data_IF_653244420240
#
_entry.id   IF_653244420240
#
_cell.length_a   1.000
_cell.length_b   1.000
_cell.length_c   1.000
_cell.angle_alpha   90.00
_cell.angle_beta   90.00
_cell.angle_gamma   90.00
#
_symmetry.space_group_name_H-M   'P 1'
#
loop_
_entity.id
_entity.type
_entity.pdbx_description
1 polymer ?
#
# COMPACT_ATOMS: atom_id res chain seq x y z
N UNK A 1 22.25 -8.67 -10.89
CA UNK A 1 22.41 -8.45 -9.64
C UNK A 1 22.92 -7.21 -9.79
N UNK A 2 22.34 -5.91 -9.53
CA UNK A 2 22.24 -4.42 -9.33
C UNK A 2 23.29 -4.63 -8.34
N UNK A 3 24.16 -3.39 -8.47
CA UNK A 3 25.15 -3.11 -7.55
C UNK A 3 24.87 -1.90 -6.26
N UNK A 4 23.47 -1.85 -6.42
CA UNK A 4 22.94 -1.08 -5.85
C UNK A 4 21.48 -1.61 -4.70
N UNK A 5 21.46 -1.09 -3.49
CA UNK A 5 20.36 -1.65 -2.42
C UNK A 5 19.86 -0.61 -1.97
N UNK A 6 18.59 -0.64 -0.86
CA UNK A 6 18.24 0.47 0.06
C UNK A 6 19.11 0.86 0.70
N UNK A 7 20.25 0.22 1.23
CA UNK A 7 21.51 0.79 2.05
C UNK A 7 22.14 1.51 1.42
N UNK A 8 22.51 1.37 0.05
CA UNK A 8 23.55 2.20 -0.49
C UNK A 8 23.03 4.20 -0.28
N UNK A 9 24.71 4.40 0.31
CA UNK A 9 24.82 5.64 0.53
C UNK A 9 25.22 6.28 -0.80
N UNK A 10 23.80 7.31 -1.02
CA UNK A 10 23.51 8.05 -2.81
C UNK A 10 22.63 9.19 -2.22
N UNK A 11 22.74 10.05 -3.51
CA UNK A 11 22.09 11.31 -3.41
C UNK A 11 20.44 10.57 -3.37
N UNK A 12 19.53 10.74 -2.70
CA UNK A 12 18.07 10.07 -3.18
C UNK A 12 16.94 11.08 -4.22
N UNK A 13 17.85 12.74 -4.26
CA UNK A 13 17.12 13.43 -5.39
C UNK A 13 17.54 12.36 -6.51
N UNK A 14 18.38 12.05 -6.87
CA UNK A 14 19.23 11.35 -8.22
C UNK A 14 18.78 9.44 -8.06
N UNK A 15 18.38 9.36 -7.10
CA UNK A 15 18.00 7.81 -6.83
C UNK A 15 17.53 6.88 -7.75
N UNK A 16 16.17 7.35 -8.00
CA UNK A 16 15.47 7.00 -9.42
C UNK A 16 15.48 8.17 -10.35
N UNK A 17 15.34 7.97 -11.41
CA UNK A 17 15.11 9.11 -12.42
C UNK A 17 14.07 9.26 -12.88
N UNK A 18 13.28 10.86 -12.74
CA UNK A 18 12.37 11.19 -13.03
C UNK A 18 11.63 10.15 -13.92
N UNK A 19 10.60 9.75 -13.72
CA UNK A 19 9.26 8.79 -14.62
C UNK A 19 9.42 9.46 -16.01
N UNK A 20 9.26 10.93 -15.97
CA UNK A 20 8.67 11.90 -17.11
C UNK A 20 7.45 10.92 -17.94
N UNK A 21 6.32 10.70 -17.16
CA UNK A 21 5.34 9.56 -17.91
C UNK A 21 4.55 10.10 -19.14
N UNK A 22 4.41 9.09 -20.38
CA UNK A 22 3.92 9.72 -21.22
C UNK A 22 2.42 9.53 -20.97
N UNK A 23 1.50 10.26 -21.30
CA UNK A 23 0.37 10.60 -21.27
C UNK A 23 -0.23 8.79 -21.57
N UNK A 24 -1.06 8.28 -20.60
CA UNK A 24 -1.41 6.86 -20.94
C UNK A 24 -2.68 6.63 -19.84
N UNK A 25 -3.87 5.93 -20.24
CA UNK A 25 -4.90 5.56 -19.44
C UNK A 25 -5.08 4.19 -19.88
N UNK A 26 -5.34 3.68 -18.47
CA UNK A 26 -6.03 2.26 -18.74
C UNK A 26 -7.45 2.23 -17.54
N UNK A 27 -8.25 1.10 -18.11
CA UNK A 27 -9.74 1.14 -17.46
C UNK A 27 -9.06 0.90 -15.89
N UNK A 28 -9.99 0.69 -14.64
CA UNK A 28 -9.29 0.71 -13.30
C UNK A 28 -9.66 -0.91 -13.04
N UNK A 29 -8.66 -1.60 -12.20
CA UNK A 29 -8.11 -0.77 -11.35
C UNK A 29 -6.24 -0.53 -11.95
N UNK A 30 -6.21 -0.73 -13.50
CA UNK A 30 -5.05 -0.46 -13.68
C UNK A 30 -4.35 -2.06 -13.84
N UNK A 31 -3.37 -2.70 -15.13
CA UNK A 31 -2.53 -3.44 -14.67
C UNK A 31 -0.97 -2.74 -14.84
N UNK A 32 0.12 -2.61 -13.80
CA UNK A 32 0.90 -2.35 -13.49
C UNK A 32 2.02 -3.20 -15.08
N UNK A 33 1.87 -4.45 -14.90
CA UNK A 33 3.33 -4.85 -16.16
C UNK A 33 2.52 -4.04 -17.41
N UNK A 34 1.29 -2.83 -17.56
CA UNK A 34 0.83 -2.36 -18.86
C UNK A 34 1.69 -0.66 -18.99
N UNK A 35 1.80 -0.53 -17.91
CA UNK A 35 2.62 1.15 -17.67
C UNK A 35 3.76 1.02 -18.06
N UNK A 36 3.89 2.43 -18.95
CA UNK A 36 4.92 3.13 -19.46
C UNK A 36 5.52 4.42 -18.55
N UNK A 37 6.97 4.17 -17.82
CA UNK A 37 7.67 3.05 -17.60
C UNK A 37 6.81 2.06 -16.35
N UNK A 38 7.50 0.73 -16.32
CA UNK A 38 6.72 -0.11 -15.50
C UNK A 38 7.45 0.22 -13.81
N UNK A 39 6.73 0.65 -12.78
CA UNK A 39 7.07 0.94 -11.65
C UNK A 39 8.49 0.05 -10.71
N UNK A 40 9.26 0.61 -10.27
CA UNK A 40 9.92 -0.13 -9.51
C UNK A 40 9.50 -0.61 -7.74
N UNK A 41 9.52 -2.51 -7.79
CA UNK A 41 9.17 -2.54 -6.67
C UNK A 41 10.26 -3.19 -5.69
N UNK A 42 11.12 -3.10 -6.17
CA UNK A 42 12.17 -3.47 -5.78
C UNK A 42 12.60 -4.85 -5.84
N UNK A 43 12.58 -5.63 -6.91
CA UNK A 43 12.95 -6.56 -7.29
C UNK A 43 14.12 -6.75 -7.38
N UNK A 44 14.75 -6.31 -8.36
CA UNK A 44 16.41 -6.51 -8.21
C UNK A 44 17.27 -5.43 -6.93
N UNK A 45 16.51 -4.83 -6.20
CA UNK A 45 17.10 -3.56 -5.06
C UNK A 45 16.79 -4.10 -3.98
N UNK A 46 15.92 -4.79 -3.16
CA UNK A 46 15.03 -4.81 -2.24
C UNK A 46 16.46 -6.14 -1.45
N UNK A 47 17.46 -5.40 -0.51
CA UNK A 47 17.96 -6.71 -0.08
C UNK A 47 16.78 -6.87 1.56
N UNK A 48 16.45 -8.14 1.54
CA UNK A 48 16.44 -8.78 3.51
C UNK A 48 17.47 -8.73 4.20
N UNK A 49 17.55 -8.70 5.31
CA UNK A 49 18.11 -9.11 6.58
C UNK A 49 17.85 -9.82 7.32
N UNK A 50 16.17 -10.62 7.71
CA UNK A 50 15.56 -11.52 7.84
C UNK A 50 14.93 -10.58 9.50
N UNK A 51 14.43 -9.46 9.14
CA UNK A 51 13.58 -8.62 10.17
C UNK A 51 11.98 -9.07 10.11
N UNK A 52 11.76 -10.25 9.54
CA UNK A 52 10.08 -10.66 9.59
C UNK A 52 10.84 -12.23 9.18
N UNK A 53 11.53 -12.85 10.15
CA UNK A 53 11.72 -14.34 9.87
C UNK A 53 10.45 -14.43 10.61
N UNK A 54 9.74 -16.04 9.89
CA UNK A 54 8.27 -16.42 10.48
C UNK A 54 7.46 -15.73 10.57
N UNK A 55 7.50 -14.68 10.57
CA UNK A 55 6.38 -13.83 10.36
C UNK A 55 5.18 -14.12 9.20
N UNK A 56 3.36 -13.89 9.38
CA UNK A 56 2.55 -14.23 8.57
C UNK A 56 1.53 -12.85 8.08
N UNK A 57 1.99 -12.41 6.91
CA UNK A 57 1.35 -10.87 6.26
C UNK A 57 0.31 -11.32 5.23
N UNK A 58 -0.76 -10.72 5.75
CA UNK A 58 -1.79 -10.19 4.20
C UNK A 58 -1.47 -8.48 3.87
N UNK A 59 -0.95 -8.73 2.82
CA UNK A 59 -1.26 -7.03 2.27
C UNK A 59 -2.66 -6.72 1.06
N UNK A 60 -3.31 -6.25 1.07
CA UNK A 60 -4.80 -5.86 -0.01
C UNK A 60 -4.00 -4.83 -0.80
N UNK A 61 -4.51 -5.21 -1.96
CA UNK A 61 -3.93 -4.19 -3.38
C UNK A 61 -2.14 -4.65 -3.55
N UNK A 62 -1.56 -6.49 -3.09
CA UNK A 62 -0.78 -6.47 -3.29
C UNK A 62 -0.13 -6.87 -4.30
N UNK A 63 -0.92 -6.86 -5.54
CA UNK A 63 -0.12 -7.49 -6.41
C UNK A 63 0.48 -6.68 -7.67
N UNK A 64 0.15 -4.97 -7.26
CA UNK A 64 0.79 -3.99 -7.63
C UNK A 64 1.38 -2.92 -6.74
N UNK A 65 2.06 -1.62 -7.32
CA UNK A 65 2.28 -0.47 -6.86
C UNK A 65 3.01 -0.95 -5.44
N UNK A 66 2.62 0.16 -4.70
CA UNK A 66 3.09 -0.09 -2.77
C UNK A 66 2.89 -1.24 -2.37
N UNK A 67 1.93 -2.03 -2.51
CA UNK A 67 1.38 -3.24 -1.76
C UNK A 67 2.45 -4.35 -1.95
N UNK A 68 2.73 -4.37 -3.86
CA UNK A 68 3.86 -5.13 -4.31
C UNK A 68 4.87 -5.42 -4.24
N UNK A 69 5.60 -3.53 -4.07
CA UNK A 69 6.98 -3.62 -3.12
C UNK A 69 6.79 -4.12 -2.08
N UNK A 70 5.81 -4.05 -1.30
CA UNK A 70 6.00 -4.46 0.57
C UNK A 70 5.97 -5.84 0.90
N UNK A 71 4.97 -6.68 -0.41
CA UNK A 71 4.94 -8.17 -0.28
C UNK A 71 6.19 -8.72 -0.74
N UNK A 72 6.88 -8.27 -1.59
CA UNK A 72 7.92 -8.49 -2.19
C UNK A 72 9.57 -8.14 -0.76
N UNK A 73 9.32 -7.06 -0.11
CA UNK A 73 10.66 -6.81 1.06
C UNK A 73 9.99 -7.73 2.78
N UNK A 74 8.66 -8.24 2.41
CA UNK A 74 8.20 -8.99 3.36
C UNK A 74 8.80 -10.14 3.02
N UNK A 75 8.95 -10.73 2.61
CA UNK A 75 9.16 -12.01 2.00
C UNK A 75 10.69 -12.01 1.88
N UNK A 76 11.11 -10.44 1.82
CA UNK A 76 12.79 -10.68 1.54
C UNK A 76 13.50 -10.99 2.80
N UNK A 77 12.21 -10.22 3.81
CA UNK A 77 12.83 -10.28 5.67
C UNK A 77 12.27 -11.54 6.01
N UNK A 78 11.68 -12.68 5.63
CA UNK A 78 11.28 -13.85 6.11
C UNK A 78 9.94 -14.12 6.37
N UNK A 79 9.34 -13.12 5.80
CA UNK A 79 7.79 -13.52 6.26
C UNK A 79 6.86 -14.20 5.10
N UNK A 80 6.27 -15.58 5.55
CA UNK A 80 5.18 -15.69 4.45
C UNK A 80 4.15 -14.96 4.27
N UNK A 81 3.72 -14.63 2.95
CA UNK A 81 3.04 -13.64 2.45
C UNK A 81 1.71 -13.98 1.61
N UNK A 82 0.34 -13.40 2.04
CA UNK A 82 -1.03 -13.59 1.51
C UNK A 82 -0.97 -12.13 0.86
N UNK A 83 -1.62 -12.12 -0.92
CA UNK A 83 -1.68 -10.59 -1.62
C UNK A 83 -2.92 -10.86 -1.84
N UNK A 84 -3.79 -9.27 -1.41
CA UNK A 84 -5.34 -9.88 -1.84
C UNK A 84 -5.33 -9.05 -3.80
N UNK A 85 -6.13 -9.03 -4.14
CA UNK A 85 -6.10 -8.46 -5.84
C UNK A 85 -7.50 -8.42 -6.33
N UNK A 86 -7.82 -7.68 -7.11
CA UNK A 86 -8.88 -7.90 -8.51
C UNK A 86 -8.53 -8.82 -9.59
N UNK A 87 -10.09 -9.47 -9.76
CA UNK A 87 -9.70 -10.24 -10.93
C UNK A 87 -8.44 -9.92 -12.24
N UNK A 88 -9.01 -8.81 -12.23
CA UNK A 88 -7.74 -8.20 -13.69
C UNK A 88 -6.40 -8.07 -13.50
N UNK A 89 -5.80 -7.78 -12.51
CA UNK A 89 -4.67 -7.63 -11.84
C UNK A 89 -3.83 -8.95 -11.54
N UNK A 90 -4.86 -10.32 -12.04
CA UNK A 90 -4.09 -11.37 -11.88
C UNK A 90 -2.69 -11.68 -12.86
N UNK A 91 -2.79 -11.42 -13.69
CA UNK A 91 -1.20 -10.92 -14.25
C UNK A 91 -0.14 -10.74 -13.01
N UNK A 92 -0.27 -9.26 -12.60
CA UNK A 92 0.60 -8.25 -11.93
C UNK A 92 0.63 -9.78 -10.41
N UNK A 93 -0.50 -9.98 -10.00
CA UNK A 93 -0.43 -10.72 -8.77
C UNK A 93 0.56 -12.20 -9.01
N UNK A 94 0.47 -12.64 -9.98
CA UNK A 94 0.99 -13.61 -10.75
C UNK A 94 2.61 -13.32 -10.59
N UNK A 95 3.17 -12.43 -10.89
CA UNK A 95 4.88 -11.66 -10.95
C UNK A 95 5.07 -11.45 -9.41
N UNK A 96 4.56 -11.06 -8.58
CA UNK A 96 4.30 -10.81 -7.13
C UNK A 96 4.79 -12.46 -6.60
N UNK A 97 3.54 -12.77 -6.74
CA UNK A 97 4.10 -14.51 -6.32
C UNK A 97 5.36 -15.13 -6.85
N UNK A 98 5.66 -15.11 -7.71
CA UNK A 98 7.42 -14.88 -8.04
C UNK A 98 8.48 -14.63 -7.48
N UNK A 99 8.03 -13.37 -7.08
CA UNK A 99 9.46 -12.84 -6.65
C UNK A 99 9.24 -12.95 -5.08
N UNK A 100 8.15 -13.39 -4.20
CA UNK A 100 8.08 -14.06 -3.01
C UNK A 100 8.71 -15.38 -2.72
N UNK A 101 8.58 -16.40 -3.73
CA UNK A 101 8.60 -17.38 -3.82
C UNK A 101 10.45 -17.70 -4.24
N UNK A 102 11.12 -16.47 -4.83
CA UNK A 102 12.45 -16.33 -5.11
C UNK A 102 13.02 -15.97 -4.09
N UNK A 103 12.66 -15.61 -3.02
CA UNK A 103 13.00 -15.11 -1.36
C UNK A 103 12.81 -16.15 -0.98
N UNK A 104 12.28 -17.39 -1.04
CA UNK A 104 12.54 -18.66 -0.09
C UNK A 104 10.79 -18.86 0.59
N UNK A 105 10.49 -17.91 0.59
CA UNK A 105 9.10 -17.71 1.25
C UNK A 105 7.69 -18.18 0.82
N UNK A 106 6.30 -18.27 1.34
CA UNK A 106 5.32 -19.16 1.35
C UNK A 106 4.75 -18.19 0.54
N UNK A 107 4.04 -17.84 -0.56
CA UNK A 107 2.96 -16.82 -1.27
C UNK A 107 1.64 -17.22 -1.78
N UNK A 108 0.65 -16.76 -1.47
CA UNK A 108 -0.51 -16.86 -1.74
C UNK A 108 -1.64 -15.96 -2.19
N UNK A 109 -2.13 -15.93 -3.11
CA UNK A 109 -2.66 -14.80 -3.85
C UNK A 109 -4.55 -14.80 -3.54
N UNK A 110 -5.28 -13.88 -3.30
CA UNK A 110 -6.94 -14.09 -2.98
C UNK A 110 -7.58 -13.06 -3.82
N UNK A 111 -7.87 -13.95 -4.71
CA UNK A 111 -8.77 -12.72 -5.62
C UNK A 111 -10.33 -12.37 -4.51
N UNK A 112 -10.36 -11.10 -4.45
CA UNK A 112 -11.50 -10.17 -3.72
C UNK A 112 -11.44 -8.97 -3.84
N UNK A 113 -13.31 -8.78 -4.39
CA UNK A 113 -13.50 -7.44 -4.09
C UNK A 113 -14.11 -7.25 -2.47
N UNK A 114 -12.81 -6.37 -2.17
CA UNK A 114 -12.80 -5.92 -0.33
C UNK A 114 -13.89 -5.24 -0.12
N UNK A 115 -14.77 -4.22 -1.07
CA UNK A 115 -15.75 -3.38 -0.46
C UNK A 115 -17.02 -3.84 -0.65
N UNK A 116 -17.16 -5.45 -0.43
CA UNK A 116 -18.23 -6.43 0.67
C UNK A 116 -17.59 -6.52 1.86
N UNK A 117 -18.56 -6.60 2.89
CA UNK A 117 -17.87 -6.83 4.24
C UNK A 117 -17.88 -8.57 5.12
N UNK A 118 -18.81 -9.34 4.15
CA UNK A 118 -18.79 -10.48 3.76
C UNK A 118 -17.05 -11.29 3.14
N UNK A 119 -17.24 -11.08 1.92
CA UNK A 119 -15.86 -11.39 1.58
C UNK A 119 -14.39 -10.89 2.45
N UNK A 120 -14.44 -9.58 2.64
CA UNK A 120 -13.08 -9.38 3.55
C UNK A 120 -12.95 -10.43 5.28
N UNK A 121 -14.13 -10.80 5.33
CA UNK A 121 -14.14 -11.99 6.44
C UNK A 121 -13.57 -13.30 6.42
N UNK A 122 -13.70 -13.98 4.88
CA UNK A 122 -13.48 -14.54 3.64
C UNK A 122 -12.18 -14.60 3.77
N UNK A 123 -11.52 -13.41 3.31
CA UNK A 123 -9.84 -13.09 3.00
C UNK A 123 -9.21 -12.95 3.86
N UNK A 124 -9.53 -13.29 5.49
CA UNK A 124 -9.10 -13.10 6.71
C UNK A 124 -8.79 -14.60 6.97
N UNK A 125 -9.88 -14.97 6.79
CA UNK A 125 -10.22 -16.59 6.71
C UNK A 125 -8.96 -17.32 6.02
N UNK A 126 -9.10 -17.39 4.71
CA UNK A 126 -8.52 -17.86 3.47
C UNK A 126 -6.87 -17.58 3.60
N UNK A 127 -6.65 -16.46 3.55
CA UNK A 127 -5.28 -15.93 4.45
C UNK A 127 -4.91 -17.06 5.62
N UNK A 128 -5.53 -16.80 6.46
CA UNK A 128 -4.74 -17.76 7.81
C UNK A 128 -4.90 -18.98 7.58
N UNK A 129 -5.86 -19.32 6.76
CA UNK A 129 -6.08 -20.70 6.46
C UNK A 129 -4.45 -21.10 5.53
N UNK A 130 -3.93 -20.38 4.69
CA UNK A 130 -3.19 -20.59 3.53
C UNK A 130 -1.34 -20.66 4.36
N UNK A 131 -1.17 -19.29 5.27
CA UNK A 131 -0.20 -19.15 6.35
C UNK A 131 0.12 -19.70 6.99
N UNK A 132 -0.82 -20.53 8.00
CA UNK A 132 -1.10 -21.38 9.01
C UNK A 132 -0.98 -20.32 10.27
N UNK A 133 -1.84 -19.09 10.42
CA UNK A 133 -2.21 -17.88 11.56
C UNK A 133 -1.44 -16.56 10.50
N UNK A 134 -1.87 -15.76 11.47
CA UNK A 134 -1.96 -14.22 10.71
C UNK A 134 -1.02 -12.96 12.13
N UNK A 135 0.05 -12.13 11.40
CA UNK A 135 0.30 -11.26 12.44
C UNK A 135 0.95 -10.35 11.80
N UNK A 136 1.02 -10.03 10.78
CA UNK A 136 0.78 -8.54 10.17
C UNK A 136 -0.64 -8.71 8.94
N UNK A 137 -0.79 -7.28 9.08
CA UNK A 137 -2.47 -6.71 8.46
C UNK A 137 -1.81 -5.55 7.98
N UNK A 138 -1.80 -5.60 6.41
CA UNK A 138 -1.50 -4.36 5.68
C UNK A 138 -3.01 -3.98 4.66
N UNK A 139 -3.42 -2.66 5.16
CA UNK A 139 -4.47 -2.26 4.64
C UNK A 139 -4.05 -1.58 3.62
N UNK A 140 -4.25 -1.54 2.48
CA UNK A 140 -2.98 -1.10 1.43
C UNK A 140 -4.06 -0.43 -0.12
N UNK A 141 -4.99 -1.61 -0.40
CA UNK A 141 -6.17 -1.39 -1.58
C UNK A 141 -6.47 0.36 -1.51
N UNK A 142 -6.89 0.15 -2.81
CA UNK A 142 -7.66 1.54 -2.48
C UNK A 142 -7.79 2.05 -3.73
N UNK A 143 -8.91 2.81 -3.89
CA UNK A 143 -10.07 3.06 -5.24
C UNK A 143 -9.68 4.73 -4.83
N UNK A 144 -9.05 6.01 -6.27
CA UNK A 144 -9.16 7.34 -6.41
C UNK A 144 -9.57 7.29 -8.26
N UNK A 145 -10.47 8.30 -7.86
CA UNK A 145 -11.43 8.51 -9.31
C UNK A 145 -11.28 9.72 -9.20
N UNK A 146 -10.63 10.78 -10.12
CA UNK A 146 -10.21 12.20 -10.29
C UNK A 146 -11.93 12.23 -10.87
N UNK A 147 -12.62 13.80 -10.19
CA UNK A 147 -13.88 14.41 -10.40
C UNK A 147 -13.40 15.81 -10.53
N UNK A 148 -13.17 16.33 -11.14
CA UNK A 148 -13.30 18.21 -10.96
C UNK A 148 -14.09 19.17 -10.28
N UNK A 149 -15.63 18.53 -10.41
CA UNK A 149 -16.36 18.95 -9.86
C UNK A 149 -16.96 18.19 -8.74
N UNK A 150 -17.82 18.85 -8.12
CA UNK A 150 -18.53 17.94 -6.70
C UNK A 150 -19.86 17.72 -7.49
N UNK A 151 -20.39 18.40 -7.88
CA UNK A 151 -21.76 18.03 -8.62
C UNK A 151 -21.71 16.96 -9.60
N UNK A 152 -20.28 16.54 -10.73
CA UNK A 152 -20.16 15.43 -11.18
C UNK A 152 -19.91 14.38 -10.83
N UNK A 153 -19.91 14.17 -9.16
CA UNK A 153 -19.24 13.41 -8.17
C UNK A 153 -20.89 12.64 -8.11
N UNK A 154 -20.53 11.39 -8.69
CA UNK A 154 -21.70 10.67 -8.25
C UNK A 154 -22.19 9.69 -6.53
N UNK A 155 -23.34 9.81 -6.14
CA UNK A 155 -23.43 9.15 -5.03
C UNK A 155 -22.35 7.70 -4.91
N UNK A 156 -22.80 6.71 -5.95
CA UNK A 156 -22.32 5.78 -6.05
C UNK A 156 -21.13 5.56 -6.23
N UNK A 157 -20.10 6.54 -6.82
CA UNK A 157 -18.33 6.83 -6.79
C UNK A 157 -18.20 7.26 -5.15
N UNK A 158 -18.96 8.16 -4.54
CA UNK A 158 -18.36 8.50 -3.20
C UNK A 158 -18.43 7.37 -2.15
N UNK A 159 -19.81 6.98 -2.39
CA UNK A 159 -19.97 5.29 -1.72
C UNK A 159 -19.05 4.24 -1.44
N UNK A 160 -18.92 4.14 -2.95
CA UNK A 160 -17.76 2.97 -3.41
C UNK A 160 -15.93 3.12 -3.07
N UNK A 161 -15.83 4.55 -2.83
CA UNK A 161 -14.74 5.00 -2.77
C UNK A 161 -14.29 5.04 -0.92
N UNK A 162 -15.67 5.25 -0.32
CA UNK A 162 -15.35 5.06 1.27
C UNK A 162 -15.52 3.63 1.39
N UNK A 163 -16.47 2.46 0.85
CA UNK A 163 -16.25 1.38 1.15
C UNK A 163 -14.91 0.44 0.90
N UNK A 164 -14.01 0.87 0.13
CA UNK A 164 -12.77 -0.07 -0.07
C UNK A 164 -11.97 1.21 0.62
N UNK A 165 -11.78 1.52 0.78
CA UNK A 165 -10.62 3.03 1.60
C UNK A 165 -10.82 3.23 3.06
N UNK A 166 -12.30 2.69 3.49
CA UNK A 166 -12.40 2.79 5.07
C UNK A 166 -13.31 1.37 5.57
N UNK A 167 -13.92 1.80 4.82
CA UNK A 167 -14.99 0.62 5.62
C UNK A 167 -14.46 -1.25 5.30
N UNK A 168 -14.14 -1.62 4.22
CA UNK A 168 -12.77 -2.67 4.14
C UNK A 168 -11.67 -2.53 5.31
N UNK A 169 -10.91 -1.43 5.50
CA UNK A 169 -9.87 -1.54 6.56
C UNK A 169 -10.32 -2.12 7.84
N UNK A 170 -11.44 -1.65 7.94
CA UNK A 170 -12.46 -1.56 9.42
C UNK A 170 -13.07 -3.06 9.38
N UNK A 171 -13.33 -3.51 8.26
CA UNK A 171 -13.85 -5.15 8.19
C UNK A 171 -12.79 -6.10 8.58
N UNK A 172 -12.09 -6.19 7.88
CA UNK A 172 -10.50 -6.88 7.64
C UNK A 172 -9.73 -6.80 9.02
N UNK A 173 -9.60 -5.54 9.79
CA UNK A 173 -9.24 -5.30 10.94
C UNK A 173 -10.04 -5.99 11.63
N UNK A 174 -11.25 -6.20 11.96
CA UNK A 174 -11.98 -6.62 12.56
C UNK A 174 -12.13 -8.04 12.60
N UNK A 175 -11.88 -8.85 11.74
CA UNK A 175 -11.76 -10.19 11.49
C UNK A 175 -10.34 -10.37 11.90
N UNK A 176 -9.37 -10.05 11.47
CA UNK A 176 -8.26 -10.27 11.81
C UNK A 176 -7.92 -10.34 13.61
N UNK A 177 -8.51 -9.55 14.08
CA UNK A 177 -8.51 -9.51 15.32
C UNK A 177 -8.99 -11.27 16.31
N UNK A 178 -9.29 -12.00 15.63
CA UNK A 178 -9.59 -13.19 16.18
C UNK A 178 -8.12 -13.91 15.82
N UNK A 179 -7.12 -13.57 15.07
CA UNK A 179 -5.94 -14.52 14.86
C UNK A 179 -4.65 -13.58 15.44
N UNK A 180 -4.58 -11.92 15.35
CA UNK A 180 -3.80 -11.43 15.89
C UNK A 180 -3.62 -11.68 17.23
N UNK A 181 -2.40 -11.57 17.82
CA UNK A 181 -1.92 -12.07 19.07
C UNK A 181 -0.86 -10.69 19.24
N UNK A 182 -0.18 -10.36 20.27
CA UNK A 182 0.44 -9.65 21.25
C UNK A 182 1.70 -9.78 20.15
N UNK A 183 2.13 -8.63 20.14
CA UNK A 183 3.29 -8.41 19.10
C UNK A 183 3.03 -8.19 17.83
N UNK A 184 1.99 -8.67 17.60
CA UNK A 184 1.22 -8.06 16.11
C UNK A 184 1.22 -6.67 15.55
N UNK A 185 1.25 -6.40 14.00
CA UNK A 185 0.99 -5.03 13.49
C UNK A 185 0.01 -4.98 12.82
N UNK A 186 -0.70 -3.61 12.71
CA UNK A 186 -1.49 -3.00 11.45
C UNK A 186 -1.22 -2.09 10.57
N UNK A 187 -0.96 -1.95 9.96
CA UNK A 187 -0.35 -0.83 8.67
C UNK A 187 -1.75 -0.35 7.92
N UNK A 188 -1.95 0.35 7.76
CA UNK A 188 -3.01 1.24 7.19
C UNK A 188 -2.07 2.29 6.12
N UNK A 189 -2.57 2.42 4.70
CA UNK A 189 -2.33 2.99 3.79
C UNK A 189 -2.96 4.53 3.59
N UNK A 190 -2.58 5.58 4.43
CA UNK A 190 -3.39 7.22 4.03
C UNK A 190 -3.11 7.22 2.85
N UNK A 191 -2.70 8.91 2.40
CA UNK A 191 -2.23 9.52 1.65
C UNK A 191 -1.46 10.79 2.11
N UNK A 192 -0.38 11.89 1.64
CA UNK A 192 -0.36 13.30 1.56
C UNK A 192 -1.87 13.92 1.65
N UNK A 193 -3.11 13.39 0.50
CA UNK A 193 -3.89 13.99 0.22
C UNK A 193 -5.00 13.74 1.98
N UNK A 194 -4.88 13.53 3.07
CA UNK A 194 -5.38 13.46 3.89
C UNK A 194 -4.79 14.80 4.98
N UNK A 195 -3.83 15.16 4.58
CA UNK A 195 -3.51 16.76 4.88
C UNK A 195 -3.64 17.75 4.04
N UNK A 196 -3.31 17.88 2.39
CA UNK A 196 -3.44 18.54 1.38
C UNK A 196 -4.29 18.29 0.27
N UNK A 197 -5.64 17.85 0.91
CA UNK A 197 -6.71 17.74 -0.18
C UNK A 197 -6.48 17.94 -1.78
N UNK A 198 -6.64 17.90 -2.47
CA UNK A 198 -6.40 17.88 -4.11
C UNK A 198 -8.14 18.18 -4.53
N UNK A 199 -8.58 19.11 -5.53
CA UNK A 199 -9.70 19.75 -5.51
C UNK A 199 -10.70 18.77 -6.14
N UNK A 200 -10.19 17.48 -6.83
CA UNK A 200 -10.64 16.86 -7.66
C UNK A 200 -10.29 15.60 -7.31
N UNK A 201 -10.65 15.35 -6.04
CA UNK A 201 -10.35 13.81 -5.49
C UNK A 201 -10.89 14.30 -4.24
N UNK A 202 -12.03 14.38 -3.92
CA UNK A 202 -12.46 14.80 -2.67
C UNK A 202 -12.97 13.60 -1.67
N UNK A 203 -13.71 12.85 -2.30
CA UNK A 203 -14.12 11.81 -2.07
C UNK A 203 -12.55 10.71 -1.35
N UNK A 204 -11.88 10.60 -2.02
CA UNK A 204 -10.75 9.49 -1.56
C UNK A 204 -9.93 10.45 -0.55
N UNK A 205 -9.44 11.64 -0.91
CA UNK A 205 -8.72 12.71 0.42
C UNK A 205 -9.33 12.74 1.66
N UNK A 206 -11.13 12.22 1.47
CA UNK A 206 -11.76 12.51 2.74
C UNK A 206 -11.34 10.91 3.46
N UNK A 207 -11.22 9.90 2.32
CA UNK A 207 -11.11 8.17 2.81
C UNK A 207 -9.79 8.35 3.64
N UNK A 208 -8.54 9.01 2.64
CA UNK A 208 -7.43 8.73 3.80
C UNK A 208 -7.09 9.78 5.10
N UNK A 209 -8.05 10.86 5.32
CA UNK A 209 -7.96 11.82 6.27
C UNK A 209 -8.58 10.51 7.68
N UNK A 210 -9.98 9.72 7.13
CA UNK A 210 -10.84 9.06 7.96
C UNK A 210 -9.88 7.98 8.41
N UNK A 211 -9.11 7.18 7.06
CA UNK A 211 -8.12 5.92 7.99
C UNK A 211 -7.33 6.27 8.52
N UNK A 212 -6.39 7.77 8.45
CA UNK A 212 -5.55 8.05 9.79
C UNK A 212 -6.18 7.71 10.58
N UNK A 213 -6.87 8.63 10.82
CA UNK A 213 -7.78 9.14 12.13
C UNK A 213 -8.33 7.66 12.85
N UNK A 214 -8.74 6.38 12.19
CA UNK A 214 -9.44 5.50 12.90
C UNK A 214 -7.98 4.68 12.88
N UNK A 215 -7.37 4.67 12.31
CA UNK A 215 -6.04 4.42 12.75
C UNK A 215 -5.38 4.18 14.04
N UNK A 216 -5.39 5.57 14.49
CA UNK A 216 -5.07 6.39 16.02
C UNK A 216 -6.11 5.86 17.23
N UNK A 217 -7.84 5.92 16.67
CA UNK A 217 -8.76 5.50 17.32
C UNK A 217 -8.25 3.69 17.61
N UNK A 218 -7.54 2.73 16.65
CA UNK A 218 -7.55 1.04 16.98
C UNK A 218 -6.01 1.26 17.29
N UNK A 219 -5.08 2.11 17.33
CA UNK A 219 -3.83 2.17 18.15
C UNK A 219 -4.09 2.12 20.06
N UNK A 220 -5.15 3.19 19.93
CA UNK A 220 -5.27 3.03 21.39
C UNK A 220 -5.98 2.11 22.15
N UNK A 221 -7.46 1.48 21.15
CA UNK A 221 -7.41 0.37 21.67
C UNK A 221 -7.22 -0.54 21.59
N UNK A 222 -6.05 -1.03 21.08
CA UNK A 222 -5.45 -2.63 20.84
C UNK A 222 -4.11 -2.62 21.69
N UNK A 223 -3.72 -1.22 22.33
CA UNK A 223 -2.52 -0.92 23.31
C UNK A 223 -2.76 -2.50 23.97
N UNK A 224 -3.89 -2.41 24.71
CA UNK A 224 -3.64 -3.81 25.91
C UNK A 224 -3.50 -4.89 25.66
N UNK A 225 -4.04 -5.31 24.42
CA UNK A 225 -3.19 -6.69 22.98
C UNK A 225 -2.32 -6.21 22.93
N UNK A 226 -1.55 -5.82 23.16
CA UNK A 226 -0.17 -5.79 23.01
C UNK A 226 0.09 -5.97 20.88
N UNK A 227 -0.93 -5.19 20.31
CA UNK A 227 -0.99 -4.81 18.95
C UNK A 227 -0.69 -3.24 18.62
N UNK A 228 0.19 -3.64 17.55
CA UNK A 228 0.23 -1.88 17.00
C UNK A 228 -0.66 -1.64 16.26
N UNK A 229 -1.01 -0.24 15.68
CA UNK A 229 -1.58 0.13 14.76
C UNK A 229 -0.80 1.45 14.22
N UNK A 230 -0.31 1.54 12.66
CA UNK A 230 0.69 2.74 12.27
C UNK A 230 -0.49 2.91 11.07
N UNK A 231 -0.01 4.06 10.12
CA UNK A 231 0.12 4.61 8.74
C UNK A 231 1.36 5.20 8.18
N UNK A 232 1.27 4.71 6.81
CA UNK A 232 2.10 5.38 5.90
C UNK A 232 1.13 6.28 5.31
N UNK A 233 1.75 7.45 4.90
CA UNK A 233 1.33 8.56 4.40
C UNK A 233 2.48 8.58 2.94
N UNK A 234 2.20 7.92 1.61
CA UNK A 234 2.67 8.26 0.76
C UNK A 234 2.70 9.81 -0.45
N UNK A 235 3.36 10.62 -0.41
CA UNK A 235 3.52 11.54 -1.78
C UNK A 235 2.91 11.04 -2.82
N UNK A 236 3.45 11.32 -3.70
CA UNK A 236 2.72 10.80 -5.43
C UNK A 236 3.99 9.70 -5.67
N UNK A 237 3.48 8.60 -6.08
CA UNK A 237 4.48 7.70 -6.15
C UNK A 237 3.54 6.92 -7.45
N UNK A 238 4.57 6.85 -8.33
CA UNK A 238 4.57 5.91 -9.72
C UNK A 238 3.82 4.66 -9.51
N UNK A 239 2.13 4.86 -9.70
CA UNK A 239 1.29 3.39 -9.69
C UNK A 239 0.51 3.33 -10.55
N UNK A 240 -0.49 1.98 -11.21
CA UNK A 240 -1.29 1.81 -12.05
C UNK A 240 -2.10 2.62 -11.45
N UNK A 241 -2.81 2.77 -10.25
CA UNK A 241 -3.80 4.02 -9.68
C UNK A 241 -3.76 5.60 -10.49
N UNK A 242 -2.47 5.53 -10.52
CA UNK A 242 -2.27 7.27 -10.96
C UNK A 242 -3.05 7.43 -13.06
N UNK A 243 -2.81 5.88 -13.57
CA UNK A 243 -3.17 5.88 -14.84
C UNK A 243 -4.64 5.34 -15.18
N UNK A 244 -5.20 5.09 -13.90
CA UNK A 244 -7.02 4.20 -14.22
C UNK A 244 -7.79 5.17 -13.40
N UNK A 245 -7.76 6.25 -14.39
CA UNK A 245 -8.41 7.75 -13.72
C UNK A 245 -8.15 8.38 -12.50
N UNK A 246 -7.18 7.73 -11.81
CA UNK A 246 -6.63 8.76 -10.88
C UNK A 246 -6.11 10.13 -10.39
N UNK A 247 -5.65 10.38 -11.96
CA UNK A 247 -4.92 11.61 -11.78
C UNK A 247 -5.48 12.26 -13.47
N UNK A 248 -5.73 13.95 -13.94
CA UNK A 248 -5.81 13.73 -14.86
C UNK A 248 -4.65 14.06 -15.98
N UNK A 249 -4.66 14.23 -17.80
CA UNK A 249 -3.59 14.37 -17.87
C UNK A 249 -2.74 15.84 -17.74
N UNK A 250 -2.89 16.78 -17.39
CA UNK A 250 -2.39 17.95 -16.85
C UNK A 250 -1.36 17.43 -15.67
N UNK A 251 -1.90 16.39 -14.52
CA UNK A 251 -1.73 16.25 -13.37
C UNK A 251 -0.35 15.15 -13.83
N UNK A 252 -0.56 13.89 -14.66
CA UNK A 252 0.16 13.13 -15.34
C UNK A 252 1.51 13.85 -15.88
N UNK A 253 1.35 15.09 -16.82
CA UNK A 253 2.45 15.51 -17.19
C UNK A 253 3.18 16.42 -15.85
N UNK A 254 2.83 16.40 -15.26
CA UNK A 254 3.56 16.97 -14.13
C UNK A 254 3.95 16.59 -13.17
N UNK A 255 3.67 14.88 -12.63
CA UNK A 255 3.86 14.40 -11.47
C UNK A 255 5.09 14.32 -11.36
N UNK A 256 6.12 14.65 -11.87
CA UNK A 256 7.26 14.77 -11.03
C UNK A 256 7.69 15.85 -10.65
N UNK A 257 7.42 17.02 -10.78
CA UNK A 257 7.13 17.95 -10.33
C UNK A 257 6.46 18.58 -8.95
N UNK A 258 5.43 17.93 -8.71
CA UNK A 258 5.15 18.05 -7.52
C UNK A 258 5.21 18.45 -6.29
N UNK A 259 6.67 17.11 -5.90
CA UNK A 259 7.00 17.16 -4.70
C UNK A 259 8.90 17.84 -4.87
N UNK A 260 8.82 18.26 -3.23
CA UNK A 260 10.53 18.85 -3.40
C UNK A 260 11.97 17.62 -3.66
N UNK A 261 11.19 16.77 -4.07
CA UNK A 261 12.37 16.05 -4.46
C UNK A 261 12.66 16.09 -6.56
N UNK A 262 11.33 16.50 -6.87
CA UNK A 262 11.80 17.48 -8.62
C UNK A 262 11.45 15.94 -9.43
N UNK A 263 10.86 14.65 -8.93
CA UNK A 263 10.80 13.44 -9.56
C UNK A 263 9.55 12.43 -8.58
N UNK A 264 8.47 11.84 -8.98
CA UNK A 264 7.98 10.64 -8.22
C UNK A 264 8.70 9.60 -7.43
N UNK A 265 7.88 9.36 -6.47
CA UNK A 265 8.43 8.73 -5.57
C UNK A 265 8.78 7.35 -6.54
N UNK A 266 9.39 6.26 -6.80
CA UNK A 266 8.96 4.42 -7.21
C UNK A 266 8.25 3.75 -5.76
N UNK A 267 7.51 2.68 -5.94
CA UNK A 267 6.82 2.29 -4.93
C UNK A 267 8.28 1.51 -3.99
N UNK A 268 9.33 0.84 -4.55
CA UNK A 268 10.34 0.48 -3.89
C UNK A 268 10.78 1.30 -2.63
N UNK A 269 10.48 2.65 -2.85
CA UNK A 269 10.98 3.72 -1.70
C UNK A 269 10.12 3.29 -0.43
N UNK A 270 9.00 2.85 -0.49
CA UNK A 270 7.97 2.96 0.47
C UNK A 270 8.36 2.05 1.35
N UNK A 271 8.48 0.58 1.25
CA UNK A 271 9.00 -0.65 1.59
C UNK A 271 9.44 -1.09 2.76
N UNK A 272 10.37 -0.05 2.96
CA UNK A 272 11.27 -0.04 4.04
C UNK A 272 10.66 0.40 5.20
N UNK A 273 9.72 1.36 5.12
CA UNK A 273 9.08 1.79 6.21
C UNK A 273 7.63 1.00 7.08
N UNK A 274 6.98 0.10 5.71
CA UNK A 274 6.22 -1.01 6.20
C UNK A 274 7.24 -1.83 6.93
N UNK A 275 8.42 -2.09 6.54
CA UNK A 275 8.78 -3.62 7.09
C UNK A 275 9.55 -2.67 8.63
N UNK A 276 9.99 -1.67 8.63
CA UNK A 276 10.12 -1.26 10.30
C UNK A 276 8.77 -0.89 10.75
N UNK A 277 7.74 -0.75 10.51
CA UNK A 277 6.57 -0.98 11.13
C UNK A 277 5.88 -1.96 11.52
N UNK A 278 6.33 -3.09 10.79
CA UNK A 278 6.03 -4.53 10.65
C UNK A 278 6.82 -5.26 11.72
N UNK A 279 7.73 -4.80 11.91
CA UNK A 279 8.92 -5.57 12.69
C UNK A 279 9.11 -5.09 14.07
N UNK A 280 9.99 -5.91 14.98
CA UNK A 280 9.80 -5.65 16.45
C UNK A 280 10.51 -4.37 16.51
N UNK A 281 11.75 -4.10 15.83
CA UNK A 281 11.98 -3.20 16.18
C UNK A 281 10.98 -1.54 16.19
N UNK A 282 9.89 -1.61 16.02
CA UNK A 282 9.32 -0.21 16.51
C UNK A 282 8.03 -0.44 17.34
N UNK A 283 9.22 -0.83 18.66
CA UNK A 283 7.98 -1.63 19.46
C UNK A 283 7.20 -0.36 20.21
N UNK A 284 8.23 0.91 20.11
CA UNK A 284 7.26 2.05 21.06
C UNK A 284 6.42 2.79 19.81
N UNK A 285 6.91 2.20 18.54
CA UNK A 285 6.01 3.37 17.82
C UNK A 285 4.35 2.45 17.58
N UNK A 286 2.89 3.34 17.59
CA UNK A 286 1.80 3.09 17.92
C UNK A 286 0.95 4.09 17.74
N UNK A 287 -0.02 4.15 16.35
CA UNK A 287 -0.76 5.41 16.42
C UNK A 287 0.27 6.53 15.53
N UNK A 288 1.16 6.09 15.05
CA UNK A 288 1.93 7.23 14.43
C UNK A 288 1.60 7.24 12.88
N UNK A 289 1.92 8.16 11.71
CA UNK A 289 1.76 8.10 10.64
C UNK A 289 3.41 8.67 10.33
N UNK A 290 3.61 7.48 9.44
CA UNK A 290 4.95 8.38 8.73
C UNK A 290 4.64 8.44 7.76
N UNK A 291 5.10 9.32 7.12
CA UNK A 291 5.29 10.31 5.99
C UNK A 291 6.20 9.85 4.36
N UNK A 292 5.96 9.37 3.87
CA UNK A 292 7.08 8.86 2.61
C UNK A 292 6.72 9.86 1.44
N UNK A 293 6.93 10.70 1.51
CA UNK A 293 6.45 12.03 0.43
C UNK A 293 7.18 13.00 -0.54
N UNK A 294 8.42 12.99 -0.53
CA UNK A 294 9.42 13.38 -1.00
C UNK A 294 9.80 14.78 -0.49
N UNK A 295 9.81 14.96 0.68
CA UNK A 295 10.09 16.43 1.15
C UNK A 295 8.55 17.36 1.43
N UNK A 296 7.42 16.69 0.93
CA UNK A 296 6.30 17.71 1.42
C UNK A 296 6.04 17.36 2.94
N UNK A 297 6.02 19.05 3.10
CA UNK A 297 6.14 19.60 4.43
C UNK A 297 3.94 18.61 4.61
N UNK A 298 3.69 18.31 6.03
CA UNK A 298 2.30 18.43 6.47
C UNK A 298 2.21 17.73 8.01
N UNK A 299 1.33 18.47 8.53
CA UNK A 299 1.28 18.66 9.96
C UNK A 299 1.50 17.25 10.55
#
# INVERSE_FOLDING_TARGET
MSTRDQYTFDDPVKRYSRVEPPLQHQPEPGVQARMQPVPDLGEETYRGTGRLAGRKALVTGGDSGIGGAVAIAFAREGADVAIVHLPDETEDAAHILEQIADAGARGHAIIADIADAARCREVIDEAVSALGGLDILVNNAGRQIAVDRVEDLSDEQFELTFRTNVFAPFWLTKAALAHLRAGASIINTASLEAYKPAPDRLDYAATKAAINNLSKGLAQQLAERGIRVNVVAPGPVWTALQVSDGVSDEQMKAFDDENTYQRSGQPAELAPAYVFLASAESSYVSGATLNVNGGMITP
#
